data_IF_137026215273
#
_entry.id   IF_137026215273
#
_cell.length_a   1.000
_cell.length_b   1.000
_cell.length_c   1.000
_cell.angle_alpha   90.00
_cell.angle_beta   90.00
_cell.angle_gamma   90.00
#
_symmetry.space_group_name_H-M   'P 1'
#
loop_
_entity.id
_entity.type
_entity.pdbx_description
1 polymer ?
#
# COMPACT_ATOMS: atom_id res chain seq x y z
N UNK A 1 -18.41 -2.16 8.90
CA UNK A 1 -17.37 -1.77 9.18
C UNK A 1 -16.30 -2.40 8.18
N UNK A 2 -15.05 -1.83 7.62
CA UNK A 2 -14.36 -2.89 6.57
C UNK A 2 -13.52 -3.51 7.63
N UNK A 3 -13.07 -4.64 7.22
CA UNK A 3 -12.44 -5.54 7.89
C UNK A 3 -11.36 -5.17 8.19
N UNK A 4 -10.52 -5.62 9.44
CA UNK A 4 -9.14 -5.22 9.96
C UNK A 4 -8.44 -5.44 8.98
N UNK A 5 -7.89 -4.71 8.78
CA UNK A 5 -6.99 -4.79 7.54
C UNK A 5 -5.14 -5.76 7.83
N UNK A 6 -4.72 -7.05 7.65
CA UNK A 6 -3.72 -7.68 7.94
C UNK A 6 -2.52 -7.68 7.09
N UNK A 7 -1.72 -7.42 7.49
CA UNK A 7 -0.03 -7.17 6.52
C UNK A 7 0.89 -6.37 7.14
N UNK A 8 1.98 -6.81 7.17
CA UNK A 8 3.17 -5.48 7.73
C UNK A 8 3.01 -4.03 6.97
N UNK A 9 2.59 -3.63 7.92
CA UNK A 9 1.93 -2.30 7.23
C UNK A 9 3.50 -1.44 7.76
N UNK A 10 4.12 -1.64 8.32
CA UNK A 10 5.70 -0.71 9.05
C UNK A 10 6.63 -1.51 8.46
N UNK A 11 7.50 -1.06 7.22
CA UNK A 11 8.65 -1.63 6.58
C UNK A 11 9.98 -0.83 7.17
N UNK A 12 11.05 -1.39 6.87
CA UNK A 12 12.26 -0.84 6.81
C UNK A 12 13.14 -0.68 5.71
N UNK A 13 12.86 0.35 5.05
CA UNK A 13 13.80 0.62 3.53
C UNK A 13 15.04 0.23 3.58
N UNK A 14 15.65 0.06 2.47
CA UNK A 14 17.66 -0.32 2.17
C UNK A 14 18.20 1.66 2.91
N UNK A 15 16.95 2.56 2.55
CA UNK A 15 17.54 4.07 3.26
C UNK A 15 17.74 4.04 5.17
N UNK A 16 17.56 3.07 5.29
CA UNK A 16 17.19 2.94 6.69
C UNK A 16 15.95 3.74 7.64
N UNK A 17 15.41 3.68 6.66
CA UNK A 17 13.73 4.92 7.28
C UNK A 17 13.09 3.73 7.16
N UNK A 18 11.73 4.77 8.08
CA UNK A 18 10.25 3.25 8.07
C UNK A 18 9.71 3.72 7.38
N UNK A 19 8.95 3.12 7.11
CA UNK A 19 7.30 3.51 5.65
C UNK A 19 6.34 2.49 6.39
N UNK A 20 5.24 3.28 6.75
CA UNK A 20 3.95 2.87 7.07
C UNK A 20 2.81 3.29 5.85
N UNK A 21 2.38 2.09 5.90
CA UNK A 21 1.68 2.02 4.82
C UNK A 21 -0.39 1.53 5.55
N UNK A 22 -1.76 2.23 5.20
CA UNK A 22 -2.72 2.07 5.58
C UNK A 22 -3.76 1.53 4.00
N UNK A 23 -4.38 1.17 4.11
CA UNK A 23 -5.29 0.90 3.29
C UNK A 23 -6.94 1.96 3.80
N UNK A 24 -7.49 2.75 2.56
CA UNK A 24 -8.29 3.54 2.76
C UNK A 24 -9.11 3.60 1.96
N UNK A 25 -10.51 4.12 1.78
CA UNK A 25 -11.52 4.03 0.78
C UNK A 25 -10.66 4.76 -0.45
N UNK A 26 -11.17 4.14 -1.64
CA UNK A 26 -10.08 4.05 -2.95
C UNK A 26 -8.98 4.09 -3.17
N UNK A 27 -8.28 3.56 -2.17
CA UNK A 27 -6.91 3.25 -2.32
C UNK A 27 -5.86 3.01 -1.24
N UNK A 28 -4.68 3.73 -1.03
CA UNK A 28 -3.86 3.57 0.19
C UNK A 28 -2.53 4.56 0.76
N UNK A 29 -2.70 4.84 2.08
CA UNK A 29 -1.77 5.99 2.40
C UNK A 29 -0.34 5.55 2.56
N UNK A 30 0.40 6.52 2.08
CA UNK A 30 2.05 5.94 3.23
C UNK A 30 2.46 7.26 3.20
N UNK A 31 3.00 7.25 4.42
CA UNK A 31 4.03 7.72 5.35
C UNK A 31 5.61 6.83 5.32
N UNK A 32 6.24 8.43 5.18
CA UNK A 32 8.26 7.78 5.06
C UNK A 32 8.22 9.20 6.24
N UNK A 33 9.57 7.81 7.27
CA UNK A 33 10.41 8.85 7.85
C UNK A 33 11.00 9.87 6.93
N UNK A 34 11.03 11.53 7.74
CA UNK A 34 12.07 12.43 7.16
C UNK A 34 13.33 11.94 7.56
N UNK A 35 13.76 11.90 8.73
CA UNK A 35 15.42 10.93 9.10
C UNK A 35 15.12 9.93 9.96
N UNK A 36 16.19 8.90 10.07
CA UNK A 36 16.09 7.40 10.67
C UNK A 36 16.21 8.03 12.02
N UNK A 37 15.25 7.27 12.75
CA UNK A 37 14.58 7.33 14.28
C UNK A 37 14.22 8.68 14.50
N UNK A 38 13.65 9.18 13.48
CA UNK A 38 13.37 10.80 14.06
C UNK A 38 11.88 11.21 14.40
N UNK A 39 10.91 12.12 14.80
CA UNK A 39 9.63 11.85 15.10
C UNK A 39 9.11 12.71 13.92
N UNK A 40 9.95 12.83 12.97
CA UNK A 40 9.04 13.52 11.75
C UNK A 40 8.67 12.45 11.03
N UNK A 41 7.80 13.04 9.62
CA UNK A 41 7.26 11.52 8.73
C UNK A 41 6.72 12.75 7.69
N UNK A 42 6.73 12.10 6.41
CA UNK A 42 6.22 12.53 5.23
C UNK A 42 5.26 12.02 4.90
N UNK A 43 3.86 13.29 4.15
CA UNK A 43 2.73 12.29 3.76
C UNK A 43 1.75 13.23 4.61
N UNK A 44 0.39 11.98 4.58
CA UNK A 44 0.19 10.91 3.89
C UNK A 44 0.33 11.44 2.34
N UNK A 45 0.41 10.79 1.72
CA UNK A 45 0.48 10.32 -0.12
C UNK A 45 0.11 9.42 -0.04
N UNK A 46 -1.52 9.47 -1.03
CA UNK A 46 -2.39 9.06 -1.66
C UNK A 46 -2.05 7.99 -2.56
N UNK A 47 -2.40 6.72 -2.70
CA UNK A 47 -2.22 6.05 -3.72
C UNK A 47 -3.19 5.77 -4.45
N UNK A 48 -3.78 6.23 -5.56
CA UNK A 48 -5.10 5.66 -6.07
C UNK A 48 -4.97 4.30 -6.29
N UNK A 49 -6.12 3.45 -6.05
CA UNK A 49 -6.32 1.99 -6.92
C UNK A 49 -8.06 2.05 -6.98
N UNK A 50 -8.27 2.75 -8.47
CA UNK A 50 -10.13 2.32 -7.95
C UNK A 50 -10.50 0.74 -7.92
N UNK A 51 -11.49 0.58 -7.40
CA UNK A 51 -12.66 -0.49 -6.72
C UNK A 51 -11.60 -1.66 -6.03
N UNK A 52 -10.58 -1.31 -5.50
CA UNK A 52 -9.72 -2.05 -4.53
C UNK A 52 -10.57 -2.13 -3.01
N UNK A 53 -10.81 -3.42 -3.00
CA UNK A 53 -11.65 -3.99 -2.22
C UNK A 53 -10.77 -4.88 -1.19
N UNK A 54 -9.58 -5.43 -1.43
CA UNK A 54 -8.54 -6.12 -0.52
C UNK A 54 -7.11 -5.83 -0.76
N UNK A 55 -6.15 -5.63 0.15
CA UNK A 55 -5.00 -5.31 0.05
C UNK A 55 -4.22 -5.72 1.04
N UNK A 56 -3.11 -6.59 0.98
CA UNK A 56 -1.86 -6.88 1.68
C UNK A 56 -0.62 -6.21 1.43
N UNK A 57 0.29 -5.94 2.21
CA UNK A 57 1.53 -5.17 2.19
C UNK A 57 2.67 -6.08 2.65
N UNK A 58 3.71 -6.69 1.64
CA UNK A 58 4.33 -7.43 2.46
C UNK A 58 6.17 -6.81 1.90
N UNK A 59 7.43 -6.81 2.70
CA UNK A 59 8.31 -6.65 2.40
C UNK A 59 9.06 -8.16 1.88
N UNK A 60 9.75 -8.23 0.38
CA UNK A 60 10.56 -9.03 0.06
C UNK A 60 11.71 -9.27 0.94
N UNK A 61 12.48 -10.16 0.25
CA UNK A 61 14.24 -10.34 0.63
C UNK A 61 14.92 -9.44 0.14
N UNK A 62 14.57 -8.65 -1.07
CA UNK A 62 14.97 -7.43 -1.56
C UNK A 62 14.86 -6.51 -1.15
N UNK A 63 14.12 -6.36 0.52
CA UNK A 63 13.57 -5.09 0.87
C UNK A 63 12.63 -4.34 0.16
N UNK A 64 12.35 -4.61 -0.76
CA UNK A 64 11.44 -3.58 -1.89
C UNK A 64 9.94 -4.38 -0.85
N UNK A 65 8.53 -3.16 -1.02
CA UNK A 65 7.91 -3.38 -0.96
C UNK A 65 6.70 -3.84 -1.86
N UNK A 66 5.90 -5.10 -1.90
CA UNK A 66 4.94 -5.01 -2.91
C UNK A 66 3.41 -5.31 -2.33
N UNK A 67 2.44 -4.41 -3.13
CA UNK A 67 1.50 -4.67 -3.26
C UNK A 67 0.90 -5.62 -3.65
N UNK A 68 -0.09 -6.33 -3.16
CA UNK A 68 -1.21 -7.46 -3.86
C UNK A 68 -2.25 -6.77 -3.40
N UNK A 69 -3.17 -6.41 -3.88
CA UNK A 69 -4.81 -5.97 -4.14
C UNK A 69 -5.62 -7.12 -5.02
N UNK A 70 -6.92 -6.67 -4.14
CA UNK A 70 -7.89 -7.54 -5.27
C UNK A 70 -8.80 -6.41 -5.74
N UNK A 71 -9.58 -6.10 -6.72
CA UNK A 71 -9.99 -5.10 -7.06
C UNK A 71 -11.28 -5.77 -7.62
N UNK A 72 -12.39 -5.06 -7.59
CA UNK A 72 -13.90 -5.34 -8.54
C UNK A 72 -13.75 -4.08 -9.00
N UNK A 73 -14.52 -4.49 -10.20
CA UNK A 73 -15.41 -3.25 -11.75
C UNK A 73 -16.32 -3.42 -12.19
N UNK A 74 -17.00 -2.97 -12.59
CA UNK A 74 -18.41 -3.06 -12.73
C UNK A 74 -17.86 -3.83 -14.79
N UNK A 75 -18.72 -4.66 -15.01
CA UNK A 75 -18.10 -4.99 -16.58
C UNK A 75 -19.48 -4.05 -17.44
N UNK A 76 -19.21 -4.42 -18.53
CA UNK A 76 -20.48 -4.04 -20.04
C UNK A 76 -21.75 -4.36 -19.59
N UNK A 77 -21.78 -5.58 -18.87
CA UNK A 77 -22.75 -6.69 -19.20
C UNK A 77 -23.93 -6.41 -17.99
N UNK A 78 -23.22 -5.76 -17.43
CA UNK A 78 -23.74 -5.39 -15.72
C UNK A 78 -23.40 -6.96 -14.62
N UNK A 79 -21.78 -7.40 -14.81
CA UNK A 79 -21.51 -8.16 -14.03
C UNK A 79 -20.39 -7.56 -13.54
N UNK A 80 -20.12 -8.09 -12.31
CA UNK A 80 -19.12 -7.73 -11.28
C UNK A 80 -17.32 -8.99 -11.93
N UNK A 81 -16.68 -7.74 -12.17
CA UNK A 81 -15.39 -7.69 -12.53
C UNK A 81 -14.24 -8.24 -11.48
N UNK A 82 -13.75 -9.09 -10.82
CA UNK A 82 -12.39 -9.10 -10.18
C UNK A 82 -11.07 -9.23 -10.76
N UNK A 83 -10.15 -8.54 -10.58
CA UNK A 83 -8.80 -8.80 -11.28
C UNK A 83 -7.90 -8.28 -9.74
N UNK A 84 -6.70 -9.65 -9.66
CA UNK A 84 -5.48 -9.29 -9.09
C UNK A 84 -4.85 -8.43 -9.58
N UNK A 85 -4.18 -6.83 -8.58
CA UNK A 85 -3.14 -6.22 -8.88
C UNK A 85 -2.00 -6.61 -8.21
N UNK A 86 -1.26 -6.14 -9.11
CA UNK A 86 -0.07 -5.99 -8.27
C UNK A 86 1.37 -5.15 -8.54
N UNK A 87 2.21 -3.99 -7.50
CA UNK A 87 2.92 -3.30 -8.07
C UNK A 87 3.72 -3.26 -6.43
N UNK A 88 4.41 -2.59 -7.34
CA UNK A 88 6.27 -2.45 -6.36
C UNK A 88 6.46 -1.30 -6.19
N UNK A 89 7.11 -1.06 -4.70
CA UNK A 89 7.76 0.57 -4.44
C UNK A 89 9.06 0.50 -4.31
N UNK A 90 10.37 1.03 -5.07
CA UNK A 90 11.55 1.06 -5.22
C UNK A 90 12.02 1.50 -4.11
N UNK A 91 11.82 2.83 -3.70
CA UNK A 91 12.43 3.68 -3.30
C UNK A 91 11.60 4.16 -1.78
N UNK A 92 12.06 4.32 -1.07
CA UNK A 92 11.33 5.10 0.50
C UNK A 92 11.67 6.71 0.09
N UNK A 93 10.78 7.59 0.83
CA UNK A 93 10.70 8.60 0.46
C UNK A 93 10.78 9.02 -1.30
N UNK A 94 10.27 10.03 -1.01
CA UNK A 94 10.07 10.63 -2.39
C UNK A 94 10.98 10.43 -3.60
#
# INVERSE_FOLDING_TARGET
MPAPAHGDWLTLGKDGRLSLYAPTDGGLLRWTETAVGGPAWSGPHFVPVQGLTDLTVVQGADTYVHFLGRRERERADGGTGVDVVHAIQYQTGL
#
